data_IF_177006696380
#
_entry.id   IF_177006696380
#
_cell.length_a   1.000
_cell.length_b   1.000
_cell.length_c   1.000
_cell.angle_alpha   90.00
_cell.angle_beta   90.00
_cell.angle_gamma   90.00
#
_symmetry.space_group_name_H-M   'P 1'
#
loop_
_entity.id
_entity.type
_entity.pdbx_description
1 polymer ?
#
# COMPACT_ATOMS: atom_id res chain seq x y z
N UNK A 1 25.03 -35.06 9.01
CA UNK A 1 25.55 -33.35 7.75
C UNK A 1 24.43 -33.59 6.61
N UNK A 2 23.99 -34.10 5.91
CA UNK A 2 23.42 -34.70 4.91
C UNK A 2 22.12 -34.36 4.95
N UNK A 3 21.21 -34.71 5.96
CA UNK A 3 20.28 -34.38 6.05
C UNK A 3 19.61 -33.30 6.69
N UNK A 4 20.79 -32.56 7.26
CA UNK A 4 20.46 -30.91 7.60
C UNK A 4 20.76 -30.23 6.54
N UNK A 5 21.87 -30.62 5.75
CA UNK A 5 21.81 -29.53 4.55
C UNK A 5 21.30 -29.67 3.52
N UNK A 6 20.15 -30.75 3.19
CA UNK A 6 19.04 -30.93 2.22
C UNK A 6 17.86 -30.07 3.34
N UNK A 7 17.93 -30.45 4.10
CA UNK A 7 16.49 -29.57 5.14
C UNK A 7 16.71 -28.26 4.37
N UNK A 8 17.96 -27.61 5.12
CA UNK A 8 18.22 -26.19 4.73
C UNK A 8 18.63 -25.70 3.13
N UNK A 9 18.10 -26.32 2.24
CA UNK A 9 18.15 -26.06 0.87
C UNK A 9 16.63 -26.03 0.20
N UNK A 10 15.89 -26.87 0.95
CA UNK A 10 14.47 -26.61 0.98
C UNK A 10 13.49 -25.49 1.36
N UNK A 11 14.51 -25.02 2.55
CA UNK A 11 13.92 -24.13 3.60
C UNK A 11 14.07 -22.81 1.86
N UNK A 12 15.56 -22.78 2.03
CA UNK A 12 15.93 -21.42 1.11
C UNK A 12 14.95 -21.32 0.13
N UNK A 13 14.59 -22.41 -0.75
CA UNK A 13 14.04 -22.56 -1.55
C UNK A 13 12.36 -22.23 -1.68
N UNK A 14 12.07 -22.53 -0.53
CA UNK A 14 10.58 -22.32 -0.11
C UNK A 14 10.40 -20.93 -0.23
N UNK A 15 11.63 -19.95 0.69
CA UNK A 15 11.23 -19.09 1.46
C UNK A 15 11.45 -18.19 0.29
N UNK A 16 12.25 -18.54 -0.74
CA UNK A 16 12.47 -17.67 -2.07
C UNK A 16 11.03 -17.69 -2.75
N UNK A 17 10.47 -18.98 -2.98
CA UNK A 17 9.57 -19.23 -3.55
C UNK A 17 7.98 -17.96 -2.79
N UNK A 18 8.10 -18.31 -1.58
CA UNK A 18 7.17 -17.40 -0.75
C UNK A 18 7.44 -15.94 -0.97
N UNK A 19 8.36 -15.22 -0.84
CA UNK A 19 9.22 -13.60 -1.14
C UNK A 19 8.07 -13.69 -2.65
N UNK A 20 8.70 -14.29 -3.46
CA UNK A 20 8.11 -14.25 -5.04
C UNK A 20 6.70 -13.82 -5.44
N UNK A 21 5.51 -14.92 -4.52
CA UNK A 21 4.53 -14.87 -4.60
C UNK A 21 3.71 -13.88 -3.64
N UNK A 22 4.88 -13.06 -2.43
CA UNK A 22 3.95 -12.03 -1.80
C UNK A 22 4.58 -10.94 -2.73
N UNK A 23 5.36 -10.59 -3.53
CA UNK A 23 5.74 -9.99 -4.48
C UNK A 23 4.59 -9.91 -5.83
N UNK A 24 4.39 -11.23 -5.94
CA UNK A 24 2.69 -10.85 -7.06
C UNK A 24 2.01 -10.12 -6.36
N UNK A 25 1.59 -10.76 -5.36
CA UNK A 25 0.22 -10.79 -4.17
C UNK A 25 0.84 -8.71 -3.82
N UNK A 26 1.38 -7.96 -3.94
CA UNK A 26 1.87 -7.08 -3.16
C UNK A 26 1.43 -5.77 -4.77
N UNK A 27 2.29 -6.52 -6.39
CA UNK A 27 2.15 -5.95 -7.24
C UNK A 27 0.09 -5.71 -7.35
N UNK A 28 -0.49 -6.56 -7.58
CA UNK A 28 -1.70 -6.85 -7.83
C UNK A 28 -2.79 -5.88 -6.94
N UNK A 29 -2.00 -6.13 -5.18
CA UNK A 29 -2.76 -5.16 -4.56
C UNK A 29 -2.40 -3.42 -4.58
N UNK A 30 -1.03 -3.35 -5.70
CA UNK A 30 -0.69 -1.59 -5.98
C UNK A 30 -1.30 -1.58 -6.97
N UNK A 31 -1.32 -2.36 -8.25
CA UNK A 31 -2.35 -2.27 -9.43
C UNK A 31 -4.04 -1.98 -8.87
N UNK A 32 -4.21 -2.65 -8.36
CA UNK A 32 -5.88 -2.48 -7.49
C UNK A 32 -5.77 -0.88 -7.00
N UNK A 33 -4.99 -0.65 -6.19
CA UNK A 33 -4.87 0.58 -5.83
C UNK A 33 -5.13 2.06 -6.21
N UNK A 34 -4.14 1.62 -7.14
CA UNK A 34 -3.26 2.91 -8.47
C UNK A 34 -4.29 3.20 -9.28
N UNK A 35 -4.62 1.99 -9.68
CA UNK A 35 -5.83 2.02 -10.90
C UNK A 35 -7.10 2.71 -10.80
N UNK A 36 -6.53 3.44 -11.59
CA UNK A 36 -8.21 4.63 -11.74
C UNK A 36 -9.50 4.03 -12.17
N UNK A 37 -10.22 3.93 -10.83
CA UNK A 37 -11.31 3.39 -10.83
C UNK A 37 -12.40 4.09 -11.66
N UNK A 38 -12.83 3.39 -12.94
CA UNK A 38 -13.59 3.62 -13.74
C UNK A 38 -15.08 4.64 -12.98
N UNK A 39 -15.41 5.53 -12.94
CA UNK A 39 -16.59 5.99 -12.34
C UNK A 39 -17.82 5.47 -11.94
N UNK A 40 -18.08 4.46 -12.84
CA UNK A 40 -18.99 3.33 -12.57
C UNK A 40 -18.80 2.29 -10.80
N UNK A 41 -17.54 2.17 -11.23
CA UNK A 41 -17.47 1.08 -10.47
C UNK A 41 -17.02 1.64 -8.72
N UNK A 42 -16.45 2.79 -9.15
CA UNK A 42 -16.10 4.20 -8.31
C UNK A 42 -16.87 4.03 -6.37
N UNK A 43 -18.06 4.10 -6.98
CA UNK A 43 -19.21 4.18 -5.89
C UNK A 43 -19.74 2.90 -5.44
N UNK A 44 -19.44 1.64 -5.90
CA UNK A 44 -19.91 0.39 -5.24
C UNK A 44 -18.42 0.06 -4.60
N UNK A 45 -16.93 -0.21 -4.92
CA UNK A 45 -15.85 0.01 -4.20
C UNK A 45 -15.75 0.73 -2.77
N UNK A 46 -16.20 2.21 -3.26
CA UNK A 46 -15.75 3.14 -1.72
C UNK A 46 -17.47 2.59 -0.82
N UNK A 47 -18.34 2.28 -1.57
CA UNK A 47 -19.15 1.36 -0.61
C UNK A 47 -18.95 0.31 0.40
N UNK A 48 -18.25 -0.71 -0.34
CA UNK A 48 -18.11 -2.15 0.04
C UNK A 48 -16.63 -1.96 0.45
N UNK A 49 -15.75 -0.87 0.42
CA UNK A 49 -15.08 -0.38 1.38
C UNK A 49 -14.75 0.25 2.53
N UNK A 50 -16.34 1.38 2.35
CA UNK A 50 -16.22 2.03 3.36
C UNK A 50 -17.42 1.07 4.12
N UNK A 51 -18.25 -0.07 3.95
CA UNK A 51 -18.92 -0.75 4.80
C UNK A 51 -18.23 -1.77 5.34
N UNK A 52 -16.72 -2.17 4.91
CA UNK A 52 -16.08 -2.98 5.59
C UNK A 52 -14.90 -2.52 6.12
N UNK A 53 -15.11 -2.51 7.57
CA UNK A 53 -13.86 -2.12 8.56
C UNK A 53 -12.42 -2.74 8.09
N UNK A 54 -12.22 -3.21 6.89
CA UNK A 54 -10.78 -3.67 6.56
C UNK A 54 -10.09 -2.97 6.14
N UNK A 55 -10.13 -1.74 5.81
CA UNK A 55 -9.38 -0.77 5.64
C UNK A 55 -8.93 -0.24 6.32
N UNK A 56 -9.06 -0.12 7.65
CA UNK A 56 -8.54 -0.02 9.18
C UNK A 56 -7.94 -1.15 9.79
N UNK A 57 -8.52 -2.35 9.69
CA UNK A 57 -8.42 -3.47 10.00
C UNK A 57 -6.50 -4.13 9.38
N UNK A 58 -6.58 -3.75 8.08
CA UNK A 58 -5.57 -3.68 7.42
C UNK A 58 -3.89 -2.84 7.54
N UNK A 59 -4.31 -2.25 8.26
CA UNK A 59 -3.18 -0.99 8.40
C UNK A 59 -1.85 -1.67 9.81
N UNK A 60 -2.40 -2.68 10.85
CA UNK A 60 -2.00 -3.46 11.33
C UNK A 60 -0.99 -4.31 10.96
N UNK A 61 -1.36 -5.27 10.50
CA UNK A 61 -0.84 -6.71 9.30
C UNK A 61 0.05 -6.19 8.50
N UNK A 62 -0.33 -5.38 7.44
CA UNK A 62 0.72 -4.12 6.84
C UNK A 62 2.33 -3.62 7.46
N UNK A 63 1.95 -3.32 8.88
CA UNK A 63 2.95 -2.98 9.24
C UNK A 63 3.62 -3.90 9.92
N UNK A 64 3.11 -4.73 10.32
CA UNK A 64 3.71 -6.28 10.97
C UNK A 64 4.73 -6.68 9.43
N UNK A 65 3.98 -7.00 8.43
CA UNK A 65 4.45 -7.69 7.30
C UNK A 65 5.71 -6.52 6.78
N UNK A 66 5.85 -5.57 6.75
CA UNK A 66 6.48 -5.07 6.60
C UNK A 66 8.11 -5.33 7.21
N UNK A 67 7.78 -5.03 8.81
CA UNK A 67 8.73 -5.75 9.39
C UNK A 67 9.45 -6.96 9.05
N UNK A 68 8.76 -7.73 8.52
CA UNK A 68 8.80 -8.83 8.53
C UNK A 68 9.92 -9.35 7.41
N UNK A 69 9.49 -8.70 6.09
CA UNK A 69 9.97 -8.06 4.67
C UNK A 69 11.47 -7.66 5.04
N UNK A 70 11.37 -6.27 5.95
CA UNK A 70 12.55 -5.76 5.90
C UNK A 70 13.62 -6.90 6.61
N UNK A 71 13.54 -8.17 7.60
CA UNK A 71 14.30 -8.99 8.09
C UNK A 71 14.77 -9.81 7.45
N UNK A 72 13.76 -10.33 6.52
CA UNK A 72 14.34 -11.44 4.87
C UNK A 72 14.58 -10.62 4.45
N UNK A 73 14.88 -9.36 3.99
CA UNK A 73 15.63 -8.94 3.10
C UNK A 73 16.97 -8.57 3.57
N UNK A 74 17.09 -7.93 4.86
CA UNK A 74 18.54 -8.28 5.56
C UNK A 74 19.24 -9.31 5.76
N UNK A 75 18.59 -10.59 5.75
CA UNK A 75 18.86 -11.79 5.45
C UNK A 75 19.51 -12.06 4.32
N UNK A 76 18.41 -12.16 3.03
CA UNK A 76 19.19 -12.08 1.58
C UNK A 76 20.49 -11.36 1.43
N UNK A 77 20.58 -9.87 2.09
CA UNK A 77 21.66 -8.95 2.15
C UNK A 77 23.04 -9.73 2.71
N UNK A 78 22.79 -10.35 3.51
CA UNK A 78 23.96 -11.22 4.53
C UNK A 78 24.54 -11.92 3.40
N UNK A 79 23.82 -12.79 3.04
CA UNK A 79 23.82 -14.48 2.49
C UNK A 79 24.30 -13.60 1.14
N UNK A 80 24.03 -12.77 0.59
CA UNK A 80 24.70 -12.46 -0.79
C UNK A 80 26.24 -11.79 -0.45
N UNK A 81 26.54 -11.36 0.66
CA UNK A 81 27.94 -10.53 1.30
C UNK A 81 28.45 -12.31 1.22
N UNK A 82 28.40 -12.92 1.98
CA UNK A 82 28.56 -14.23 2.81
C UNK A 82 28.83 -14.86 1.32
N UNK A 83 27.97 -15.06 0.03
CA UNK A 83 28.66 -15.74 -1.56
C UNK A 83 29.54 -15.13 -2.18
N UNK A 84 29.51 -13.48 -1.53
CA UNK A 84 30.45 -13.06 -2.43
C UNK A 84 32.01 -12.76 -1.48
N UNK A 85 31.85 -13.06 -0.33
CA UNK A 85 33.52 -13.15 -0.18
C UNK A 85 33.82 -14.74 -0.71
N UNK A 86 32.84 -15.41 -0.27
CA UNK A 86 33.05 -16.92 -0.37
C UNK A 86 34.07 -17.03 -2.08
N UNK A 87 33.20 -16.57 -2.53
CA UNK A 87 33.69 -16.04 -4.11
C UNK A 87 35.24 -15.30 -4.65
N UNK A 88 35.05 -14.81 -3.65
CA UNK A 88 36.55 -13.39 -4.05
C UNK A 88 37.73 -14.32 -3.40
N UNK A 89 37.53 -15.23 -1.72
CA UNK A 89 38.38 -15.79 -1.13
C UNK A 89 38.65 -16.77 -1.90
N UNK A 90 38.45 -17.82 -3.21
CA UNK A 90 38.77 -18.86 -3.80
C UNK A 90 39.88 -18.62 -4.82
N UNK A 91 41.23 -19.43 -4.55
CA UNK A 91 42.59 -18.33 -5.44
C UNK A 91 42.39 -19.00 -6.71
N UNK A 92 42.98 -18.51 -8.01
CA UNK A 92 43.05 -18.52 -8.71
C UNK A 92 43.41 -20.56 -9.32
N UNK A 93 44.08 -21.05 -8.33
CA UNK A 93 44.23 -22.25 -8.21
C UNK A 93 43.28 -23.57 -7.71
N UNK A 94 42.64 -22.66 -7.29
CA UNK A 94 40.96 -23.64 -6.93
C UNK A 94 40.61 -24.41 -8.17
N UNK A 95 40.48 -25.36 -7.96
CA UNK A 95 39.81 -26.54 -9.47
C UNK A 95 38.80 -25.28 -10.22
N UNK A 96 38.64 -25.17 -11.31
CA UNK A 96 38.09 -24.55 -12.37
C UNK A 96 36.61 -24.46 -12.33
N UNK A 97 35.97 -25.75 -11.60
CA UNK A 97 34.49 -26.12 -11.31
C UNK A 97 34.04 -26.05 -9.64
N UNK A 98 34.83 -25.64 -8.88
CA UNK A 98 34.73 -24.53 -7.76
C UNK A 98 34.10 -23.52 -8.08
N UNK A 99 35.09 -22.20 -8.74
CA UNK A 99 35.46 -21.47 -8.71
C UNK A 99 34.12 -20.83 -9.84
N UNK A 100 34.00 -21.71 -10.58
CA UNK A 100 32.06 -22.02 -11.55
C UNK A 100 31.05 -22.36 -10.52
N UNK A 101 30.58 -23.12 -9.55
CA UNK A 101 30.05 -23.20 -8.71
C UNK A 101 29.84 -22.39 -7.66
N UNK A 102 31.10 -21.28 -7.23
CA UNK A 102 30.83 -20.23 -6.23
C UNK A 102 29.70 -18.88 -7.00
N UNK A 103 30.19 -19.11 -8.09
CA UNK A 103 29.76 -18.02 -9.24
C UNK A 103 28.11 -17.98 -9.50
N UNK A 104 28.09 -19.14 -9.74
CA UNK A 104 26.40 -19.49 -9.59
C UNK A 104 25.81 -19.34 -8.69
N UNK A 105 26.44 -19.80 -7.13
CA UNK A 105 25.92 -19.35 -6.12
C UNK A 105 25.69 -17.96 -5.42
N UNK A 106 26.74 -17.36 -6.04
CA UNK A 106 26.31 -15.63 -5.73
C UNK A 106 25.52 -15.07 -7.17
N UNK A 107 25.54 -15.24 -8.29
CA UNK A 107 23.87 -15.21 -8.86
C UNK A 107 22.61 -14.98 -8.46
N UNK A 108 22.56 -16.72 -7.78
CA UNK A 108 21.32 -17.26 -7.37
C UNK A 108 21.00 -16.40 -6.32
N UNK A 109 21.70 -15.80 -5.32
CA UNK A 109 21.92 -14.90 -3.87
C UNK A 109 22.05 -13.70 -4.81
N UNK A 110 22.26 -13.09 -5.20
CA UNK A 110 21.71 -11.57 -5.81
C UNK A 110 20.64 -11.47 -6.51
N UNK A 111 19.64 -12.85 -7.52
CA UNK A 111 18.41 -12.51 -7.66
C UNK A 111 17.61 -12.36 -6.68
N UNK A 112 17.71 -13.37 -5.63
CA UNK A 112 17.09 -13.67 -4.68
C UNK A 112 16.82 -11.40 -3.43
N UNK A 113 18.04 -11.20 -3.27
CA UNK A 113 18.11 -9.72 -2.98
C UNK A 113 17.25 -8.77 -3.85
N UNK A 114 17.59 -8.77 -4.91
CA UNK A 114 16.68 -7.85 -5.75
C UNK A 114 15.27 -7.92 -5.75
N UNK A 115 14.50 -9.36 -5.86
CA UNK A 115 13.22 -10.05 -4.85
C UNK A 115 12.85 -9.63 -4.16
N UNK A 116 13.54 -9.65 -2.84
CA UNK A 116 13.52 -8.96 -2.12
C UNK A 116 13.15 -7.74 -1.39
N UNK A 117 14.37 -7.15 -1.98
CA UNK A 117 14.42 -5.59 -2.28
C UNK A 117 12.89 -4.65 -2.93
N UNK A 118 12.95 -5.73 -4.23
CA UNK A 118 11.17 -4.70 -4.65
C UNK A 118 10.54 -5.18 -3.70
N UNK A 119 9.90 -6.20 -2.84
CA UNK A 119 8.77 -6.45 -2.29
C UNK A 119 8.95 -5.47 -0.86
N UNK A 120 9.69 -5.68 -0.90
CA UNK A 120 10.17 -3.96 0.87
C UNK A 120 9.33 -3.02 -0.10
N UNK A 121 10.41 -2.81 -1.25
CA UNK A 121 10.14 -0.96 -1.93
C UNK A 121 8.41 -1.43 -2.28
N UNK A 122 7.82 -2.56 -2.53
CA UNK A 122 5.97 -2.17 -3.15
C UNK A 122 5.37 -2.22 -1.28
N UNK A 123 5.96 -2.92 -0.58
CA UNK A 123 5.16 -2.56 0.81
C UNK A 123 5.29 -1.03 1.53
N UNK A 124 6.27 -0.19 1.19
CA UNK A 124 6.03 1.16 1.93
C UNK A 124 5.12 2.16 0.62
N UNK A 125 5.62 1.49 -0.47
CA UNK A 125 4.65 2.53 -1.54
C UNK A 125 3.19 2.01 -1.31
N UNK A 126 2.89 1.23 -1.08
CA UNK A 126 0.99 0.28 -0.86
C UNK A 126 0.98 1.60 0.61
N UNK A 127 2.18 0.88 1.92
CA UNK A 127 1.78 1.99 2.76
C UNK A 127 1.44 3.08 3.05
N UNK A 128 2.25 3.85 2.25
CA UNK A 128 1.81 4.95 1.95
C UNK A 128 0.48 5.91 1.21
N UNK A 129 0.46 4.96 -0.49
CA UNK A 129 -0.75 5.22 -0.34
C UNK A 129 -1.95 5.05 0.09
N UNK A 130 -2.01 3.85 0.92
CA UNK A 130 -3.09 3.96 2.20
C UNK A 130 -3.02 4.67 2.88
N UNK A 131 -1.88 5.40 3.33
CA UNK A 131 -2.18 6.80 4.08
C UNK A 131 -2.85 7.96 4.10
N UNK A 132 -2.51 8.27 2.28
CA UNK A 132 -2.79 8.98 1.25
C UNK A 132 -4.68 8.82 1.55
N UNK A 133 -4.92 7.21 0.67
CA UNK A 133 -6.09 7.83 0.47
C UNK A 133 -7.18 7.73 1.39
N UNK A 134 -6.78 7.13 3.14
CA UNK A 134 -7.42 7.07 3.84
C UNK A 134 -7.61 9.22 4.43
N UNK A 135 -6.72 10.18 4.13
CA UNK A 135 -7.06 11.21 4.33
C UNK A 135 -8.28 11.77 2.99
N UNK A 136 -7.70 11.19 1.91
CA UNK A 136 -8.71 11.66 0.73
C UNK A 136 -10.06 11.30 1.22
N UNK A 137 -10.22 10.27 1.52
CA UNK A 137 -11.70 9.86 1.95
C UNK A 137 -12.11 10.99 2.90
N UNK A 138 -11.54 11.03 4.19
CA UNK A 138 -12.40 12.02 5.60
C UNK A 138 -12.68 12.99 4.66
N UNK A 139 -11.26 13.97 3.51
CA UNK A 139 -11.74 15.00 2.90
C UNK A 139 -12.62 15.48 2.38
N UNK A 140 -12.94 14.22 1.60
CA UNK A 140 -14.42 14.15 0.39
C UNK A 140 -15.38 14.10 1.52
N UNK A 141 -15.63 13.42 2.65
CA UNK A 141 -16.56 13.36 3.14
C UNK A 141 -17.28 14.74 4.08
N UNK A 142 -15.90 15.18 5.01
CA UNK A 142 -15.90 16.85 4.95
C UNK A 142 -16.65 17.44 4.06
N UNK A 143 -16.02 17.50 2.68
CA UNK A 143 -16.52 18.68 1.91
C UNK A 143 -17.78 18.29 1.08
N UNK A 144 -18.63 17.19 1.17
CA UNK A 144 -19.73 17.13 1.23
C UNK A 144 -20.49 17.03 1.78
N UNK A 145 -20.27 17.14 3.98
CA UNK A 145 -20.51 17.56 4.51
C UNK A 145 -20.85 19.24 4.65
N UNK A 146 -19.88 19.86 4.53
CA UNK A 146 -19.71 21.69 4.39
C UNK A 146 -20.61 21.78 3.08
N UNK A 147 -20.66 21.16 1.86
CA UNK A 147 -21.33 21.83 1.14
C UNK A 147 -22.80 21.42 1.33
N UNK A 148 -23.56 20.63 1.96
CA UNK A 148 -25.03 20.58 2.27
C UNK A 148 -25.29 21.07 3.72
N UNK A 149 -24.11 21.64 4.83
CA UNK A 149 -24.24 22.85 5.18
C UNK A 149 -24.47 24.03 4.54
N UNK A 150 -23.61 24.14 3.57
CA UNK A 150 -23.65 25.77 2.99
C UNK A 150 -25.02 25.83 1.87
N UNK A 151 -25.43 24.57 1.66
CA UNK A 151 -26.84 24.83 0.79
C UNK A 151 -28.27 24.55 1.86
N UNK A 152 -28.32 24.36 2.72
CA UNK A 152 -29.20 24.39 3.91
C UNK A 152 -29.07 25.74 4.65
N UNK A 153 -27.97 26.17 4.90
CA UNK A 153 -27.89 28.23 5.63
C UNK A 153 -28.23 29.07 4.41
N UNK A 154 -28.21 28.65 2.64
CA UNK A 154 -28.26 29.55 2.16
C UNK A 154 -30.12 29.49 1.54
N UNK A 155 -30.33 28.18 2.10
CA UNK A 155 -31.85 27.57 1.96
C UNK A 155 -32.47 28.48 3.25
N UNK A 156 -32.24 28.71 4.20
CA UNK A 156 -32.39 29.47 4.73
C UNK A 156 -32.48 30.88 5.37
N UNK A 157 -31.32 31.38 4.63
CA UNK A 157 -30.68 32.36 4.09
C UNK A 157 -32.22 33.29 3.13
N UNK A 158 -32.65 32.50 1.98
CA UNK A 158 -33.64 32.38 1.22
C UNK A 158 -35.00 32.78 1.69
N UNK A 159 -35.25 31.77 2.88
CA UNK A 159 -36.49 31.57 3.38
C UNK A 159 -36.61 33.31 4.08
N UNK A 160 -35.41 33.47 4.76
CA UNK A 160 -35.46 34.68 5.74
C UNK A 160 -35.78 36.10 4.97
N UNK A 161 -35.41 35.96 3.75
CA UNK A 161 -35.61 37.33 2.94
C UNK A 161 -36.99 37.48 2.64
N UNK A 162 -37.15 35.63 1.91
CA UNK A 162 -38.45 35.70 1.54
C UNK A 162 -39.89 36.37 2.61
N UNK A 163 -39.73 36.03 3.81
CA UNK A 163 -40.43 36.35 4.94
C UNK A 163 -40.68 37.98 5.65
N UNK A 164 -38.92 38.35 5.71
CA UNK A 164 -38.89 39.77 5.46
C UNK A 164 -39.33 40.94 4.45
N UNK A 165 -39.64 40.26 3.02
CA UNK A 165 -40.10 41.16 2.06
C UNK A 165 -41.65 40.74 2.03
N UNK A 166 -42.23 39.75 2.22
CA UNK A 166 -43.56 39.70 2.87
C UNK A 166 -43.87 40.40 4.00
N UNK A 167 -43.27 40.52 5.02
CA UNK A 167 -43.72 41.19 6.29
C UNK A 167 -43.47 42.96 6.29
N UNK A 168 -42.67 43.37 5.37
CA UNK A 168 -42.57 44.77 4.99
C UNK A 168 -43.99 44.96 4.18
N UNK A 169 -44.50 44.21 2.86
CA UNK A 169 -45.24 44.74 2.44
C UNK A 169 -46.28 44.70 3.42
N UNK A 170 -46.97 44.12 3.96
CA UNK A 170 -47.58 43.72 5.62
C UNK A 170 -47.63 45.05 5.94
N UNK A 171 -46.75 45.71 6.60
CA UNK A 171 -46.60 46.53 7.09
C UNK A 171 -46.74 48.06 6.04
N UNK A 172 -45.80 48.02 4.86
CA UNK A 172 -46.23 49.34 3.91
C UNK A 172 -48.02 49.16 3.70
N UNK A 173 -48.87 48.03 3.49
CA UNK A 173 -50.54 48.14 3.17
C UNK A 173 -50.96 48.71 4.89
N UNK A 174 -50.87 48.72 5.81
CA UNK A 174 -51.11 48.80 7.12
C UNK A 174 -50.93 50.33 7.30
N UNK A 175 -49.79 50.68 7.27
CA UNK A 175 -49.26 52.44 7.23
C UNK A 175 -49.98 53.27 6.05
N UNK A 176 -50.07 52.74 5.27
CA UNK A 176 -51.14 53.48 4.10
C UNK A 176 -52.58 54.06 4.34
N UNK A 177 -53.23 53.32 5.55
CA UNK A 177 -54.63 53.91 5.33
C UNK A 177 -54.91 54.45 6.87
#
# INVERSE_FOLDING_TARGET
PHQAERGRSLLMSAVNAAVFYLLCVELSVLLLMVAPLPSFLRGGIIRWIGSSSILAALQRPVMYLSVVVALMCASTIQNMLKYREKYESLSDEAHLENKLQAKVNLFAAQRNFYVSGSCLLLLLVIYRIYAQLKELNKLEATGTALKKQADGAMAAYKSLQEDKDALQAKLKASAGG
#
